data_IF_416012240939
#
_entry.id   IF_416012240939
#
_cell.length_a   1.000
_cell.length_b   1.000
_cell.length_c   1.000
_cell.angle_alpha   90.00
_cell.angle_beta   90.00
_cell.angle_gamma   90.00
#
_symmetry.space_group_name_H-M   'P 1'
#
loop_
_entity.id
_entity.type
_entity.pdbx_description
1 polymer ?
#
# COMPACT_ATOMS: atom_id res chain seq x y z
N UNK A 1 20.12 -25.13 42.46
CA UNK A 1 20.91 -24.15 41.32
C UNK A 1 20.22 -23.43 40.45
N UNK A 2 20.44 -21.85 40.68
CA UNK A 2 19.56 -21.19 39.56
C UNK A 2 20.62 -20.71 38.33
N UNK A 3 19.84 -20.90 37.15
CA UNK A 3 20.84 -20.55 36.08
C UNK A 3 20.61 -18.73 36.35
N UNK A 4 21.53 -18.19 35.47
CA UNK A 4 21.64 -16.83 35.63
C UNK A 4 20.51 -16.43 34.04
N UNK A 5 19.94 -15.82 34.17
CA UNK A 5 18.93 -15.29 32.85
C UNK A 5 20.12 -14.67 31.91
N UNK A 6 20.21 -14.94 30.54
CA UNK A 6 20.97 -14.38 29.58
C UNK A 6 20.63 -12.75 29.60
N UNK A 7 22.23 -12.43 29.15
CA UNK A 7 22.10 -11.03 29.03
C UNK A 7 21.83 -10.54 28.05
N UNK A 8 20.93 -9.52 28.23
CA UNK A 8 20.36 -8.20 27.41
C UNK A 8 21.18 -8.11 26.25
N UNK A 9 21.47 -7.66 24.86
CA UNK A 9 22.64 -7.37 24.04
C UNK A 9 22.82 -5.78 23.89
N UNK A 10 23.60 -4.93 24.67
CA UNK A 10 23.62 -3.62 24.64
C UNK A 10 23.43 -3.35 23.95
N UNK A 11 22.53 -2.28 23.39
CA UNK A 11 22.38 -0.95 22.46
C UNK A 11 23.54 -0.59 21.79
N UNK A 12 24.36 -0.82 20.76
CA UNK A 12 24.94 -0.32 19.96
C UNK A 12 24.84 0.88 20.43
N UNK A 13 25.90 1.99 20.81
CA UNK A 13 25.83 3.21 20.77
C UNK A 13 26.17 3.77 19.53
N UNK A 14 24.78 4.31 19.20
CA UNK A 14 24.97 5.26 18.13
C UNK A 14 26.20 6.09 17.62
N UNK A 15 27.23 6.57 16.70
CA UNK A 15 27.94 7.03 16.31
C UNK A 15 27.47 8.26 16.72
N UNK A 16 28.04 9.59 16.95
CA UNK A 16 27.77 10.63 17.10
C UNK A 16 27.53 11.03 16.05
N UNK A 17 26.42 11.59 15.55
CA UNK A 17 25.79 12.03 13.60
C UNK A 17 26.61 13.35 13.88
N UNK A 18 26.95 13.22 12.34
CA UNK A 18 27.59 14.27 11.75
C UNK A 18 26.85 15.76 12.11
N UNK A 19 27.51 17.09 11.72
CA UNK A 19 26.54 18.46 11.49
C UNK A 19 25.68 18.03 10.25
N UNK A 20 26.51 17.22 9.38
CA UNK A 20 25.41 17.10 8.20
C UNK A 20 23.97 16.09 8.45
N UNK A 21 24.24 15.08 9.13
CA UNK A 21 23.05 14.01 9.87
C UNK A 21 22.23 15.06 10.57
N UNK A 22 22.45 15.69 11.42
CA UNK A 22 21.72 16.46 12.16
C UNK A 22 21.02 17.52 11.44
N UNK A 23 21.63 18.09 10.21
CA UNK A 23 20.57 18.90 9.61
C UNK A 23 19.82 18.30 8.53
N UNK A 24 19.87 16.98 8.10
CA UNK A 24 19.27 15.94 7.35
C UNK A 24 18.02 15.59 8.40
N UNK A 25 18.11 15.15 9.17
CA UNK A 25 17.12 14.94 10.43
C UNK A 25 16.48 16.14 11.05
N UNK A 26 16.95 17.53 10.91
CA UNK A 26 16.29 18.59 11.30
C UNK A 26 15.21 19.19 10.26
N UNK A 27 15.37 18.93 8.90
CA UNK A 27 15.36 19.11 7.28
C UNK A 27 13.49 17.90 7.58
N UNK A 28 13.88 16.80 7.53
CA UNK A 28 12.67 16.16 7.88
C UNK A 28 11.71 16.40 8.74
N UNK A 29 12.41 17.39 10.04
CA UNK A 29 11.24 17.59 11.00
C UNK A 29 10.30 18.74 10.44
N UNK A 30 11.09 19.66 9.96
CA UNK A 30 10.60 20.68 9.78
C UNK A 30 9.59 20.86 8.25
N UNK A 31 9.39 19.48 7.95
CA UNK A 31 8.96 19.21 6.48
C UNK A 31 7.97 18.25 7.09
N UNK A 32 7.75 17.36 7.42
CA UNK A 32 6.92 16.80 8.28
C UNK A 32 5.91 17.73 9.41
N UNK A 33 6.37 18.80 10.16
CA UNK A 33 5.70 19.36 11.15
C UNK A 33 5.22 20.69 10.12
N UNK A 34 5.06 21.06 8.54
CA UNK A 34 4.71 21.80 7.95
C UNK A 34 3.52 20.75 7.24
N UNK A 35 3.57 19.30 6.67
CA UNK A 35 2.90 18.15 6.31
C UNK A 35 1.46 18.06 7.66
N UNK A 36 1.75 17.66 8.77
CA UNK A 36 0.93 17.66 9.75
C UNK A 36 -0.58 18.68 9.77
N UNK A 37 -0.10 19.89 9.91
CA UNK A 37 -1.21 20.93 9.69
C UNK A 37 -2.50 20.57 9.00
N UNK A 38 -3.48 20.83 10.10
CA UNK A 38 -4.76 20.20 9.00
C UNK A 38 -4.78 21.35 7.65
N UNK A 39 -5.61 20.23 6.49
CA UNK A 39 -5.37 20.47 5.18
C UNK A 39 -6.46 22.23 5.44
N UNK A 40 -5.79 23.05 4.61
CA UNK A 40 -5.98 24.05 4.33
C UNK A 40 -5.68 25.72 5.46
N UNK A 41 -5.18 24.80 6.24
CA UNK A 41 -3.81 25.74 7.14
C UNK A 41 -2.59 25.89 6.87
N UNK A 42 -2.19 26.80 6.52
CA UNK A 42 -0.90 26.96 6.58
C UNK A 42 0.23 28.15 7.62
N UNK A 43 0.57 27.05 8.38
CA UNK A 43 1.31 27.53 9.13
C UNK A 43 2.60 28.23 8.68
N UNK A 44 2.74 29.56 9.61
CA UNK A 44 4.36 30.35 9.41
C UNK A 44 5.17 29.73 10.41
N UNK A 45 6.33 29.85 9.30
CA UNK A 45 8.00 29.70 10.24
C UNK A 45 7.90 29.69 11.77
N UNK A 46 7.16 30.66 12.49
CA UNK A 46 7.12 30.42 13.92
C UNK A 46 6.17 29.28 14.45
N UNK A 47 5.19 29.18 13.85
CA UNK A 47 4.73 27.60 13.90
C UNK A 47 4.84 26.85 14.04
N UNK A 48 5.74 26.58 12.60
CA UNK A 48 6.49 25.38 13.22
C UNK A 48 7.68 25.21 13.31
N UNK A 49 8.26 26.61 13.83
CA UNK A 49 9.40 26.44 15.38
C UNK A 49 8.37 26.20 16.41
N UNK A 50 7.68 26.51 16.97
CA UNK A 50 6.89 26.16 18.15
C UNK A 50 7.15 24.51 17.90
N UNK A 51 5.93 23.80 16.85
CA UNK A 51 5.75 22.23 16.81
C UNK A 51 6.61 21.18 16.73
N UNK A 52 8.12 22.01 16.29
CA UNK A 52 9.20 21.46 16.17
C UNK A 52 10.09 21.39 17.36
N UNK A 53 10.05 22.52 18.06
CA UNK A 53 10.90 22.86 18.98
C UNK A 53 12.45 23.25 18.86
N UNK A 54 12.38 23.25 17.07
CA UNK A 54 13.70 24.29 16.71
C UNK A 54 13.75 25.83 16.87
N UNK A 55 15.11 26.06 16.81
CA UNK A 55 14.59 27.36 16.53
C UNK A 55 14.24 28.26 15.71
N UNK A 56 13.99 29.70 15.46
CA UNK A 56 13.48 30.25 14.01
C UNK A 56 14.50 30.49 13.33
N UNK A 57 15.63 30.85 13.53
CA UNK A 57 16.82 30.83 13.03
C UNK A 57 16.94 29.49 12.20
N UNK A 58 17.21 28.14 12.82
CA UNK A 58 17.26 27.06 12.18
C UNK A 58 16.16 26.72 11.39
N UNK A 59 14.80 27.08 11.85
CA UNK A 59 13.53 26.90 10.80
C UNK A 59 13.89 27.29 9.69
N UNK A 60 14.23 29.05 9.78
CA UNK A 60 14.15 29.59 8.55
C UNK A 60 15.33 29.25 7.21
N UNK A 61 16.36 28.57 7.92
CA UNK A 61 17.22 28.39 7.27
C UNK A 61 16.72 27.19 6.06
N UNK A 62 16.25 25.88 7.02
CA UNK A 62 15.69 24.66 6.52
C UNK A 62 14.65 24.62 5.49
N UNK A 63 13.63 26.03 5.88
CA UNK A 63 12.82 26.31 5.34
C UNK A 63 13.55 26.82 3.52
N UNK A 64 14.06 27.14 3.40
CA UNK A 64 14.62 28.41 2.37
C UNK A 64 15.13 26.81 1.62
N UNK A 65 15.77 26.17 2.27
CA UNK A 65 16.47 24.92 1.16
C UNK A 65 15.15 23.87 0.72
N UNK A 66 14.17 23.93 1.59
CA UNK A 66 12.84 23.00 1.09
C UNK A 66 12.01 23.84 -0.04
N UNK A 67 12.36 25.50 0.02
CA UNK A 67 11.84 26.29 -1.21
C UNK A 67 12.43 26.06 -2.25
N UNK A 68 13.61 25.88 -1.99
CA UNK A 68 14.71 26.13 -3.44
C UNK A 68 14.45 24.61 -3.79
N UNK A 69 14.15 23.58 -3.08
CA UNK A 69 13.93 22.29 -3.52
C UNK A 69 12.52 22.34 -4.31
N UNK A 70 11.54 23.70 -4.13
CA UNK A 70 10.06 23.40 -4.66
C UNK A 70 9.48 21.95 -3.63
N UNK A 71 9.56 21.68 -2.42
CA UNK A 71 9.03 20.88 -2.24
C UNK A 71 7.84 21.40 -1.22
N UNK A 72 8.07 22.57 -0.77
CA UNK A 72 7.03 23.56 -0.33
C UNK A 72 7.11 24.53 -0.89
N UNK A 73 5.94 25.11 -1.15
CA UNK A 73 5.70 26.99 -1.36
C UNK A 73 5.34 28.15 0.29
N UNK A 74 5.50 28.61 -0.41
CA UNK A 74 4.74 30.17 0.42
C UNK A 74 3.72 30.85 -0.23
N UNK A 75 2.64 31.44 0.61
CA UNK A 75 1.52 31.32 0.54
C UNK A 75 1.22 32.40 1.60
N UNK A 76 0.51 33.83 0.89
CA UNK A 76 -0.11 35.11 1.47
C UNK A 76 -1.72 34.29 2.46
N UNK A 77 -0.90 34.47 3.63
CA UNK A 77 -2.15 34.85 4.43
C UNK A 77 -3.13 35.78 4.54
N UNK A 78 -4.52 35.86 4.36
CA UNK A 78 -5.07 36.99 4.58
C UNK A 78 -5.41 37.16 5.66
N UNK A 79 -5.18 38.78 6.07
CA UNK A 79 -5.26 39.30 7.29
C UNK A 79 -6.49 39.14 8.20
N UNK A 80 -7.26 38.27 8.70
CA UNK A 80 -8.59 38.47 9.76
C UNK A 80 -7.60 39.33 10.82
N UNK A 81 -7.45 40.56 10.71
CA UNK A 81 -6.55 41.88 11.66
C UNK A 81 -6.09 42.93 11.03
N UNK A 82 -5.64 43.61 12.21
CA UNK A 82 -4.99 44.47 11.80
C UNK A 82 -3.37 44.13 11.74
N UNK A 83 -2.61 44.11 11.14
CA UNK A 83 -1.39 43.48 10.98
C UNK A 83 -0.53 43.28 9.53
N UNK A 84 0.96 43.29 9.37
CA UNK A 84 1.22 43.11 8.24
C UNK A 84 0.65 41.43 7.81
N UNK A 85 0.65 41.20 6.60
CA UNK A 85 -0.09 40.03 6.22
C UNK A 85 1.42 38.88 6.30
N UNK A 86 0.70 37.79 7.13
CA UNK A 86 1.74 36.42 7.54
C UNK A 86 1.94 35.67 6.15
N UNK A 87 3.08 34.94 6.43
CA UNK A 87 3.34 34.18 5.18
C UNK A 87 3.43 32.69 5.66
N UNK A 88 2.21 32.05 4.87
CA UNK A 88 2.47 30.57 5.21
C UNK A 88 3.21 29.49 4.74
N UNK A 89 3.68 28.98 4.94
CA UNK A 89 3.95 27.59 3.95
C UNK A 89 2.82 26.45 3.65
N UNK A 90 2.84 25.58 3.05
CA UNK A 90 2.24 24.93 2.53
C UNK A 90 3.41 23.45 1.62
N UNK A 91 3.05 22.42 1.52
CA UNK A 91 3.41 21.46 0.43
C UNK A 91 2.74 21.95 -0.96
N UNK A 92 3.80 21.81 -1.45
CA UNK A 92 3.91 22.37 -2.97
C UNK A 92 2.57 21.70 -3.95
N UNK A 93 1.86 22.18 -4.07
CA UNK A 93 0.79 21.19 -4.92
C UNK A 93 1.23 20.90 -6.78
N UNK A 94 1.99 21.55 -6.60
CA UNK A 94 2.40 21.13 -8.25
C UNK A 94 3.72 20.29 -7.91
N UNK A 95 4.15 19.57 -7.31
CA UNK A 95 4.67 18.77 -7.07
C UNK A 95 4.02 17.10 -7.27
N UNK A 96 4.16 16.39 -7.39
CA UNK A 96 3.26 14.67 -7.17
C UNK A 96 4.82 13.37 -6.87
N UNK A 97 3.72 12.31 -7.17
CA UNK A 97 4.36 10.91 -7.35
C UNK A 97 3.53 10.44 -7.50
N UNK A 98 4.08 9.66 -8.58
CA UNK A 98 3.52 8.28 -9.79
C UNK A 98 3.27 7.17 -9.35
N UNK A 99 2.00 6.66 -8.93
CA UNK A 99 2.11 5.56 -8.40
C UNK A 99 1.79 4.34 -9.71
N UNK A 100 2.16 3.11 -9.98
CA UNK A 100 1.79 2.84 -10.98
C UNK A 100 1.96 1.08 -10.41
N UNK A 101 0.87 0.36 -11.41
CA UNK A 101 0.12 -1.27 -10.64
C UNK A 101 0.58 -2.04 -11.98
N UNK A 102 1.22 -3.40 -11.85
CA UNK A 102 0.36 -4.54 -12.83
C UNK A 102 -0.14 -4.98 -12.34
N UNK A 103 -1.03 -5.50 -12.90
CA UNK A 103 -2.02 -6.02 -11.87
C UNK A 103 -2.28 -7.81 -12.75
N UNK A 104 -3.05 -8.89 -12.65
CA UNK A 104 -2.94 -9.96 -13.70
C UNK A 104 -4.14 -9.41 -14.76
N UNK A 105 -5.13 -8.69 -14.45
CA UNK A 105 -6.29 -8.47 -15.57
C UNK A 105 -6.35 -6.61 -15.83
N UNK A 106 -5.54 -5.85 -15.51
CA UNK A 106 -4.80 -4.26 -15.86
C UNK A 106 -3.58 -4.25 -15.68
N UNK A 107 -3.41 -3.15 -16.48
CA UNK A 107 -2.35 -2.39 -15.66
C UNK A 107 -3.15 -0.78 -15.02
N UNK A 108 -2.47 0.00 -14.26
CA UNK A 108 -2.86 1.35 -13.77
C UNK A 108 -1.67 2.38 -13.30
N UNK A 109 -2.09 3.33 -13.51
CA UNK A 109 -0.85 4.80 -12.81
C UNK A 109 -1.87 5.83 -12.53
N UNK A 110 -1.40 6.18 -11.61
CA UNK A 110 -2.25 7.54 -10.68
C UNK A 110 -0.72 8.55 -10.63
N UNK A 111 -1.09 10.13 -10.49
CA UNK A 111 -0.79 11.28 -10.18
C UNK A 111 -1.25 11.43 -8.81
N UNK A 112 -0.55 11.46 -7.41
CA UNK A 112 -0.33 11.51 -6.06
C UNK A 112 0.11 13.02 -6.05
N UNK A 113 -0.15 14.09 -5.56
CA UNK A 113 0.40 15.25 -4.96
C UNK A 113 0.87 14.44 -3.73
N UNK A 114 1.88 16.08 -2.91
CA UNK A 114 2.52 15.53 -1.94
C UNK A 114 1.83 15.40 -0.41
N UNK A 115 0.89 16.02 -1.12
CA UNK A 115 -0.74 15.60 0.29
C UNK A 115 -1.15 14.26 0.61
N UNK A 116 -0.85 13.67 -0.57
CA UNK A 116 -1.39 12.18 -0.76
C UNK A 116 -2.96 12.32 -1.52
N UNK A 117 -3.10 13.10 -2.11
CA UNK A 117 -4.34 13.64 -2.92
C UNK A 117 -4.26 13.15 -4.47
N UNK A 118 -4.95 12.37 -4.74
CA UNK A 118 -5.34 11.28 -6.27
C UNK A 118 -5.50 13.09 -7.32
N UNK A 119 -4.72 13.03 -8.59
CA UNK A 119 -5.10 14.24 -9.09
C UNK A 119 -5.30 13.66 -10.06
N UNK A 120 -5.16 12.07 -10.90
CA UNK A 120 -5.30 11.79 -11.93
C UNK A 120 -5.21 10.32 -11.95
N UNK A 121 -5.64 9.21 -12.42
CA UNK A 121 -5.75 7.87 -12.83
C UNK A 121 -6.27 7.64 -14.28
N UNK A 122 -5.62 6.46 -14.69
CA UNK A 122 -5.67 5.98 -16.19
C UNK A 122 -5.36 4.24 -15.44
N UNK A 123 -6.47 3.34 -15.84
CA UNK A 123 -6.74 2.19 -15.73
C UNK A 123 -6.53 1.70 -16.96
N UNK A 124 -6.09 0.63 -17.42
CA UNK A 124 -6.11 -0.03 -18.86
C UNK A 124 -6.06 -1.78 -18.83
N UNK A 125 -7.23 -2.05 -18.98
CA UNK A 125 -7.65 -3.55 -19.26
C UNK A 125 -6.37 -3.81 -19.91
N UNK A 126 -5.76 -5.21 -19.56
CA UNK A 126 -5.02 -6.27 -20.24
C UNK A 126 -4.84 -7.28 -19.19
N UNK A 127 -5.06 -8.52 -20.07
CA UNK A 127 -4.80 -9.89 -19.64
C UNK A 127 -3.33 -10.04 -19.66
N UNK A 128 -2.46 -9.93 -18.89
CA UNK A 128 -1.45 -10.59 -18.27
C UNK A 128 -0.39 -11.63 -17.73
N UNK A 129 -1.91 -12.66 -17.75
CA UNK A 129 -1.49 -13.43 -17.23
C UNK A 129 -0.63 -14.55 -18.22
N UNK A 130 0.25 -15.52 -17.94
CA UNK A 130 1.67 -15.69 -18.45
C UNK A 130 2.03 -15.07 -19.70
N UNK A 131 1.77 -13.47 -19.20
CA UNK A 131 2.66 -12.76 -20.58
C UNK A 131 4.26 -12.57 -20.35
N UNK A 132 5.42 -12.34 -21.23
CA UNK A 132 6.42 -11.81 -21.13
C UNK A 132 6.13 -10.28 -20.38
N UNK A 133 7.36 -9.98 -19.65
CA UNK A 133 7.34 -8.93 -18.86
C UNK A 133 7.60 -7.71 -19.28
N UNK A 134 8.74 -7.97 -21.11
CA UNK A 134 8.98 -6.84 -21.10
C UNK A 134 7.63 -6.43 -21.75
N UNK A 135 6.97 -6.64 -22.85
CA UNK A 135 6.00 -6.43 -23.17
C UNK A 135 4.39 -5.60 -22.17
N UNK A 136 4.28 -6.23 -21.05
CA UNK A 136 3.94 -5.62 -20.23
C UNK A 136 4.46 -4.37 -19.28
N UNK A 137 5.87 -4.39 -19.18
CA UNK A 137 6.14 -2.79 -19.07
C UNK A 137 6.51 -1.91 -20.18
N UNK A 138 6.65 -2.23 -21.18
CA UNK A 138 6.60 -1.55 -22.58
C UNK A 138 5.12 -0.92 -22.41
N UNK A 139 3.96 -1.47 -22.09
CA UNK A 139 2.66 -0.74 -21.91
C UNK A 139 2.00 0.04 -20.85
N UNK A 140 2.55 -0.07 -19.39
CA UNK A 140 2.93 0.55 -18.32
C UNK A 140 3.48 1.85 -18.70
N UNK A 141 4.68 1.82 -19.30
CA UNK A 141 5.58 2.87 -19.64
C UNK A 141 5.42 4.02 -20.65
N UNK A 142 4.44 3.53 -21.73
CA UNK A 142 3.40 4.05 -22.29
C UNK A 142 1.95 4.73 -21.80
N UNK A 143 1.55 4.21 -20.67
CA UNK A 143 0.33 4.80 -19.70
C UNK A 143 1.36 5.51 -18.96
N UNK A 144 2.22 5.40 -18.37
CA UNK A 144 2.92 6.60 -17.43
C UNK A 144 3.40 7.69 -18.06
N UNK A 145 3.93 7.60 -19.23
CA UNK A 145 4.29 8.66 -20.33
C UNK A 145 2.86 9.79 -20.56
N UNK A 146 1.62 9.29 -21.23
CA UNK A 146 0.61 9.75 -20.95
C UNK A 146 0.11 10.01 -19.98
N UNK A 147 0.12 9.52 -18.45
CA UNK A 147 -0.28 10.48 -17.29
C UNK A 147 0.82 11.08 -16.89
N UNK A 148 2.26 11.60 -17.17
CA UNK A 148 2.99 12.31 -16.93
C UNK A 148 3.13 13.32 -17.71
N UNK A 149 2.27 13.59 -18.65
CA UNK A 149 2.18 14.64 -19.80
C UNK A 149 0.75 15.10 -19.37
N UNK A 150 -0.27 14.76 -19.23
CA UNK A 150 -1.54 15.36 -18.68
C UNK A 150 -0.97 15.70 -17.34
N UNK A 151 -0.57 15.25 -16.28
CA UNK A 151 0.07 16.13 -15.51
C UNK A 151 1.12 17.32 -15.45
N UNK A 152 1.87 17.35 -16.51
CA UNK A 152 2.47 18.51 -16.89
C UNK A 152 2.46 19.85 -17.80
N UNK A 153 0.32 19.40 -18.70
CA UNK A 153 -0.16 20.24 -18.91
C UNK A 153 -0.83 21.01 -17.35
N UNK A 154 -1.03 20.66 -16.46
CA UNK A 154 -1.54 20.71 -15.13
C UNK A 154 -0.75 21.40 -14.43
N UNK A 155 0.28 21.91 -14.81
CA UNK A 155 1.60 22.31 -14.21
C UNK A 155 2.22 21.73 -13.35
N UNK A 156 1.85 20.14 -13.22
CA UNK A 156 2.34 19.32 -12.22
C UNK A 156 3.52 18.30 -12.51
N UNK A 157 4.80 18.98 -11.69
CA UNK A 157 5.86 17.89 -12.07
C UNK A 157 5.84 16.36 -11.20
N UNK A 158 6.04 15.21 -11.71
CA UNK A 158 6.04 14.00 -10.99
C UNK A 158 7.43 13.92 -10.40
N UNK A 159 7.88 13.77 -9.44
CA UNK A 159 9.35 13.68 -8.82
C UNK A 159 9.98 11.99 -9.02
N UNK A 160 9.00 11.40 -9.04
CA UNK A 160 9.32 9.69 -8.94
C UNK A 160 8.19 8.71 -8.94
N UNK A 161 8.43 7.51 -8.25
CA UNK A 161 7.33 6.63 -8.56
C UNK A 161 7.48 5.64 -7.74
N UNK A 162 6.22 4.75 -7.60
CA UNK A 162 6.29 3.36 -7.19
C UNK A 162 5.12 2.43 -8.30
N UNK A 163 6.12 1.16 -7.72
CA UNK A 163 5.25 0.27 -8.57
C UNK A 163 5.13 -0.66 -7.84
N UNK A 164 3.54 -1.26 -8.19
CA UNK A 164 3.15 -2.35 -7.50
C UNK A 164 3.00 -3.76 -8.13
N UNK A 165 3.79 -4.86 -7.74
CA UNK A 165 3.31 -6.14 -8.58
C UNK A 165 2.79 -7.48 -7.78
N UNK A 166 1.96 -8.00 -7.96
CA UNK A 166 1.86 -9.15 -7.06
C UNK A 166 2.56 -10.15 -7.16
N UNK A 167 2.59 -10.72 -5.91
CA UNK A 167 3.69 -11.84 -5.95
C UNK A 167 4.85 -11.48 -4.92
N UNK A 168 6.02 -12.43 -5.04
CA UNK A 168 7.51 -12.10 -4.33
C UNK A 168 8.66 -10.69 -4.48
N UNK A 169 8.25 -10.06 -4.64
CA UNK A 169 9.83 -9.03 -4.89
C UNK A 169 10.68 -8.73 -3.85
N UNK A 170 12.16 -8.40 -4.77
CA UNK A 170 13.11 -8.20 -4.35
C UNK A 170 13.47 -6.40 -4.52
N UNK A 171 12.65 -5.79 -3.73
CA UNK A 171 12.63 -4.40 -4.15
C UNK A 171 14.45 -3.96 -4.08
N UNK A 172 15.01 -4.52 -3.43
CA UNK A 172 16.83 -3.68 -3.46
C UNK A 172 17.08 -3.94 -4.71
N UNK A 173 16.93 -5.21 -5.32
CA UNK A 173 17.73 -5.72 -7.05
C UNK A 173 16.55 -5.09 -8.05
N UNK A 174 15.42 -4.43 -7.80
CA UNK A 174 14.14 -4.20 -8.41
C UNK A 174 14.12 -5.77 -9.12
N UNK A 175 13.36 -6.69 -8.66
CA UNK A 175 13.31 -8.13 -9.32
C UNK A 175 12.32 -8.46 -8.53
N UNK A 176 11.30 -8.90 -9.69
CA UNK A 176 9.97 -10.12 -9.06
C UNK A 176 11.18 -11.60 -9.17
N UNK A 177 11.05 -11.84 -7.46
CA UNK A 177 11.29 -13.39 -7.83
C UNK A 177 10.12 -14.19 -7.75
N UNK A 178 9.06 -14.04 -7.42
CA UNK A 178 7.92 -14.98 -7.92
C UNK A 178 6.18 -14.61 -8.47
N UNK A 179 5.94 -14.50 -9.44
CA UNK A 179 4.58 -14.31 -9.50
C UNK A 179 3.77 -14.84 -10.26
N UNK A 180 2.81 -15.69 -9.66
CA UNK A 180 2.75 -17.19 -10.35
C UNK A 180 1.70 -16.60 -11.02
N UNK A 181 0.67 -16.11 -10.71
CA UNK A 181 -0.29 -15.15 -11.92
C UNK A 181 -0.03 -14.77 -13.26
N UNK A 182 1.27 -14.37 -12.84
CA UNK A 182 1.62 -13.40 -14.21
C UNK A 182 2.73 -14.73 -14.61
N UNK A 183 3.04 -16.08 -14.05
CA UNK A 183 3.96 -16.50 -14.73
C UNK A 183 5.73 -16.03 -14.52
N UNK A 184 5.73 -15.30 -13.95
CA UNK A 184 7.39 -14.16 -14.03
C UNK A 184 7.56 -15.02 -12.47
N UNK A 185 9.23 -15.46 -13.05
CA UNK A 185 9.99 -16.13 -11.71
C UNK A 185 11.51 -15.50 -12.36
N UNK A 186 12.17 -14.93 -11.44
CA UNK A 186 13.41 -14.41 -11.02
C UNK A 186 13.33 -13.50 -12.53
N UNK A 187 12.78 -12.27 -12.46
CA UNK A 187 12.58 -10.99 -13.69
C UNK A 187 12.95 -10.19 -13.05
N UNK A 188 14.24 -9.48 -13.47
CA UNK A 188 14.85 -7.92 -13.19
C UNK A 188 13.83 -6.78 -14.04
N UNK A 189 13.59 -6.09 -13.25
CA UNK A 189 12.88 -5.02 -14.18
C UNK A 189 13.72 -3.61 -14.30
N UNK A 190 13.52 -3.27 -15.09
CA UNK A 190 13.95 -1.92 -15.56
C UNK A 190 13.30 -0.58 -15.19
N UNK A 191 13.39 0.29 -14.34
CA UNK A 191 12.12 0.91 -13.56
C UNK A 191 13.18 1.99 -13.79
N UNK A 192 13.65 2.42 -14.04
CA UNK A 192 14.14 3.67 -14.66
C UNK A 192 13.65 3.93 -15.91
N UNK A 193 13.62 3.15 -16.85
CA UNK A 193 12.36 2.93 -18.00
C UNK A 193 11.08 3.56 -18.03
N UNK A 194 10.48 2.99 -16.73
CA UNK A 194 8.96 3.63 -16.45
C UNK A 194 9.02 5.05 -16.00
N UNK A 195 9.79 6.13 -15.87
CA UNK A 195 10.04 7.18 -15.25
C UNK A 195 11.58 7.71 -15.35
N UNK A 196 11.57 8.20 -16.98
CA UNK A 196 13.31 8.32 -17.38
C UNK A 196 13.20 10.10 -16.46
N UNK A 197 14.20 10.14 -16.12
CA UNK A 197 14.87 11.00 -15.55
C UNK A 197 13.82 11.74 -14.21
N UNK A 198 13.37 11.06 -13.55
CA UNK A 198 12.37 11.20 -12.17
C UNK A 198 13.32 11.41 -11.23
N UNK A 199 13.57 12.08 -10.65
CA UNK A 199 15.26 12.76 -9.34
C UNK A 199 15.31 11.19 -8.82
N UNK A 200 13.95 10.76 -7.68
CA UNK A 200 13.24 10.25 -6.98
C UNK A 200 13.22 8.87 -8.02
N UNK A 201 13.76 8.23 -9.12
CA UNK A 201 13.84 6.93 -9.22
C UNK A 201 12.14 6.47 -9.28
N UNK A 202 12.18 5.46 -9.20
CA UNK A 202 10.91 3.84 -9.22
C UNK A 202 11.16 2.93 -8.10
N UNK A 203 10.58 2.96 -7.41
CA UNK A 203 10.55 2.13 -6.08
C UNK A 203 9.79 0.66 -5.96
N UNK A 204 9.83 -0.57 -5.85
CA UNK A 204 8.98 -1.52 -6.25
C UNK A 204 8.40 -2.21 -5.09
N UNK A 205 7.27 -2.61 -5.02
CA UNK A 205 6.56 -3.14 -4.36
C UNK A 205 5.77 -4.49 -4.65
N UNK A 206 5.39 -5.14 -3.35
CA UNK A 206 4.54 -6.24 -3.31
C UNK A 206 2.98 -5.38 -3.41
N UNK A 207 2.03 -5.56 -3.76
CA UNK A 207 0.89 -4.85 -4.56
C UNK A 207 0.10 -5.30 -2.89
N UNK A 208 -0.39 -6.37 -2.32
CA UNK A 208 -0.97 -6.34 -0.95
C UNK A 208 -0.01 -5.78 0.16
N UNK A 209 1.20 -5.50 0.22
CA UNK A 209 2.06 -4.61 0.89
C UNK A 209 1.80 -3.11 1.04
N UNK A 210 1.51 -2.71 -0.91
CA UNK A 210 1.37 -1.77 -1.17
C UNK A 210 0.05 -1.02 -0.34
N UNK A 211 -1.34 -1.57 -1.08
CA UNK A 211 -2.61 -1.81 -0.35
C UNK A 211 -2.42 -1.43 1.57
N UNK A 212 -1.43 -2.30 1.85
CA UNK A 212 -1.49 -2.52 4.05
C UNK A 212 -1.08 -0.87 3.81
N UNK A 213 -0.30 -0.37 3.24
CA UNK A 213 0.23 0.72 3.62
C UNK A 213 -0.68 2.20 3.32
N UNK A 214 -1.00 2.16 2.02
CA UNK A 214 -2.35 2.88 1.80
C UNK A 214 -3.60 2.89 3.31
N UNK A 215 -4.27 1.93 3.31
CA UNK A 215 -4.85 1.64 4.52
C UNK A 215 -4.28 2.20 5.87
N UNK A 216 -3.05 1.66 6.57
CA UNK A 216 -2.31 2.32 7.34
C UNK A 216 -2.64 4.13 7.40
N UNK A 217 -2.44 4.77 6.12
CA UNK A 217 -2.58 6.68 6.02
C UNK A 217 -3.89 6.61 6.39
N UNK A 218 -4.99 5.96 5.63
CA UNK A 218 -6.20 6.60 5.79
C UNK A 218 -7.11 6.27 6.41
N UNK A 219 -6.77 5.16 7.50
CA UNK A 219 -7.52 5.00 8.62
C UNK A 219 -8.16 6.05 10.00
N UNK A 220 -9.08 5.68 9.66
CA UNK A 220 -10.10 6.80 10.89
C UNK A 220 -9.80 6.76 11.76
N UNK A 221 -9.72 5.27 12.35
CA UNK A 221 -9.34 4.65 13.94
C UNK A 221 -8.34 4.82 14.45
N UNK A 222 -7.02 5.20 13.64
CA UNK A 222 -5.74 5.31 13.76
C UNK A 222 -5.09 4.00 14.43
N UNK A 223 -5.89 2.73 14.01
CA UNK A 223 -4.92 1.73 14.26
C UNK A 223 -4.14 1.79 13.65
N UNK A 224 -2.52 1.11 14.89
CA UNK A 224 -1.46 0.78 13.97
C UNK A 224 -1.09 -0.42 13.89
N UNK A 225 -1.85 -1.70 14.07
CA UNK A 225 -1.41 -2.81 14.07
C UNK A 225 -2.90 -3.73 13.69
N UNK A 226 -2.41 -4.02 12.19
CA UNK A 226 -3.69 -5.04 11.52
C UNK A 226 -2.83 -5.56 10.54
N UNK A 227 -3.90 -6.94 10.10
CA UNK A 227 -3.89 -7.74 8.73
C UNK A 227 -4.70 -7.26 8.07
N UNK A 228 -3.74 -6.45 6.45
CA UNK A 228 -3.96 -6.63 5.23
C UNK A 228 -4.56 -7.64 4.76
N UNK A 229 -6.06 -8.03 4.02
CA UNK A 229 -5.76 -9.10 3.18
C UNK A 229 -7.16 -8.99 2.29
N UNK A 230 -6.15 -8.75 0.74
CA UNK A 230 -6.45 -8.72 -0.33
C UNK A 230 -7.14 -10.13 -1.39
N UNK A 231 -8.12 -9.76 -1.35
CA UNK A 231 -8.52 -10.84 -2.36
C UNK A 231 -8.95 -10.69 -3.82
N UNK A 232 -7.87 -10.73 -4.48
CA UNK A 232 -7.77 -10.82 -5.89
C UNK A 232 -7.74 -11.87 -7.05
N UNK A 233 -7.22 -12.26 -8.36
CA UNK A 233 -6.92 -13.02 -8.75
C UNK A 233 -6.72 -14.22 -7.56
N UNK A 234 -4.91 -13.97 -6.61
CA UNK A 234 -4.92 -14.90 -5.54
C UNK A 234 -5.47 -14.18 -4.32
N UNK A 235 -4.94 -14.50 -3.42
CA UNK A 235 -4.86 -14.22 -1.93
C UNK A 235 -3.86 -13.62 -1.62
N UNK A 236 -3.78 -12.03 -1.38
CA UNK A 236 -2.64 -11.45 -0.68
C UNK A 236 -2.72 -10.93 0.67
N UNK A 237 -1.91 -10.65 1.23
CA UNK A 237 -1.80 -9.73 2.62
C UNK A 237 -0.88 -9.01 3.02
N UNK A 238 -0.64 -8.00 3.55
CA UNK A 238 0.05 -7.36 4.66
C UNK A 238 -0.23 -6.85 5.76
N UNK A 239 1.19 -7.27 6.68
CA UNK A 239 1.11 -7.15 8.34
C UNK A 239 1.56 -5.58 8.08
N UNK A 240 1.11 -4.95 8.97
CA UNK A 240 1.16 -3.58 9.93
C UNK A 240 1.50 -4.12 11.01
N UNK A 241 2.38 -3.22 11.59
CA UNK A 241 2.65 -3.53 13.54
C UNK A 241 3.51 -2.28 13.95
N UNK A 242 2.73 -1.51 14.38
CA UNK A 242 3.51 -0.11 15.22
C UNK A 242 3.52 0.95 14.38
N UNK A 243 2.74 0.75 13.12
CA UNK A 243 2.48 2.02 12.22
C UNK A 243 3.64 1.50 11.23
N UNK A 244 3.81 0.51 11.05
CA UNK A 244 5.30 0.41 9.91
C UNK A 244 4.90 -1.36 9.34
N UNK A 245 5.29 -1.65 8.33
CA UNK A 245 5.16 -2.83 7.43
C UNK A 245 6.29 -3.76 8.04
N UNK A 246 5.55 -4.74 8.16
CA UNK A 246 6.36 -5.95 8.77
C UNK A 246 6.26 -6.99 7.27
N UNK A 247 7.91 -7.15 6.65
CA UNK A 247 7.72 -7.71 5.35
C UNK A 247 8.87 -9.11 6.36
N UNK A 248 9.50 -9.38 7.65
CA UNK A 248 9.99 -10.34 7.75
C UNK A 248 11.35 -9.78 7.13
N UNK A 249 12.17 -11.11 7.40
CA UNK A 249 13.88 -10.89 7.07
C UNK A 249 14.34 -10.74 5.76
N UNK A 250 13.35 -11.54 4.75
CA UNK A 250 13.48 -11.71 3.41
C UNK A 250 12.59 -11.22 2.82
N UNK A 251 11.54 -10.52 3.29
CA UNK A 251 10.39 -9.58 2.83
C UNK A 251 9.03 -10.51 2.60
N UNK A 252 8.92 -11.78 3.03
CA UNK A 252 7.70 -12.92 2.73
C UNK A 252 6.61 -12.90 3.51
N UNK A 253 6.91 -11.96 4.55
CA UNK A 253 6.12 -12.03 5.39
C UNK A 253 4.48 -11.52 5.04
N UNK A 254 3.38 -12.20 5.46
CA UNK A 254 2.30 -11.29 4.88
C UNK A 254 1.59 -12.93 3.75
N UNK A 255 2.29 -13.64 3.42
CA UNK A 255 1.61 -14.67 2.43
C UNK A 255 0.25 -15.42 3.25
N UNK A 256 -0.71 -14.63 3.15
CA UNK A 256 -2.04 -15.25 3.96
C UNK A 256 -2.42 -16.17 3.10
N UNK A 257 -2.45 -16.31 1.83
CA UNK A 257 -3.20 -16.65 0.74
C UNK A 257 -2.44 -18.28 0.63
N UNK A 258 -1.48 -18.14 1.37
CA UNK A 258 -0.99 -20.21 1.58
C UNK A 258 -0.62 -20.59 2.43
N UNK A 259 -1.55 -20.28 3.38
CA UNK A 259 -2.20 -20.87 4.67
C UNK A 259 -2.91 -22.13 4.32
N UNK A 260 -2.75 -23.35 4.98
CA UNK A 260 -2.86 -24.25 4.70
C UNK A 260 -4.59 -24.17 5.35
N UNK A 261 -5.38 -24.27 5.29
CA UNK A 261 -6.77 -24.42 5.23
C UNK A 261 -7.76 -26.05 5.04
N UNK A 262 -7.62 -26.13 3.65
CA UNK A 262 -7.45 -28.02 3.83
C UNK A 262 -6.42 -28.24 3.61
N UNK A 263 -5.79 -29.66 4.15
CA UNK A 263 -4.81 -30.54 4.40
C UNK A 263 -5.24 -31.24 3.01
N UNK A 264 -6.31 -31.74 2.78
CA UNK A 264 -6.55 -32.88 1.99
C UNK A 264 -7.22 -32.06 0.34
N UNK A 265 -7.04 -30.49 -0.01
CA UNK A 265 -7.72 -29.48 -1.11
C UNK A 265 -6.55 -29.47 -2.10
N UNK A 266 -7.22 -28.97 -2.94
CA UNK A 266 -6.44 -28.90 -3.98
C UNK A 266 -5.26 -28.32 -4.25
N UNK A 267 -4.49 -28.56 -5.04
CA UNK A 267 -3.43 -28.06 -5.52
C UNK A 267 -2.89 -26.74 -5.69
N UNK A 268 -1.97 -26.05 -5.36
CA UNK A 268 -2.06 -24.34 -5.18
C UNK A 268 -0.41 -23.99 -6.08
N UNK A 269 -0.74 -22.65 -6.63
CA UNK A 269 0.20 -22.46 -7.89
C UNK A 269 1.75 -22.19 -7.45
N UNK A 270 1.63 -21.76 -5.58
CA UNK A 270 2.98 -21.92 -4.88
C UNK A 270 3.71 -23.33 -5.13
N UNK A 271 2.82 -24.41 -5.57
CA UNK A 271 3.59 -25.50 -5.37
C UNK A 271 3.22 -26.28 -3.70
N UNK A 272 2.32 -26.14 -3.06
CA UNK A 272 1.81 -26.52 -1.64
C UNK A 272 0.42 -27.20 -2.30
N UNK A 273 -0.39 -27.57 -1.39
CA UNK A 273 -1.59 -28.48 -0.94
C UNK A 273 -2.46 -27.63 -0.16
N UNK A 274 -3.63 -27.48 -0.78
CA UNK A 274 -5.08 -26.37 0.29
C UNK A 274 -4.74 -25.08 0.96
N UNK A 275 -4.10 -24.92 0.15
CA UNK A 275 -4.17 -22.96 0.48
C UNK A 275 -5.38 -22.25 0.35
N UNK A 276 -5.27 -21.01 1.26
CA UNK A 276 -6.58 -20.55 1.22
C UNK A 276 -6.99 -19.70 -0.31
N UNK A 277 -5.91 -19.49 -0.78
CA UNK A 277 -6.37 -18.95 -2.53
C UNK A 277 -6.77 -19.83 -3.35
N UNK A 278 -6.58 -21.51 -2.89
CA UNK A 278 -7.20 -22.45 -3.71
C UNK A 278 -8.62 -22.48 -3.44
N UNK A 279 -9.22 -21.52 -2.10
CA UNK A 279 -10.92 -21.69 -2.08
C UNK A 279 -11.30 -20.31 -1.91
N UNK A 280 -10.62 -19.34 -1.59
CA UNK A 280 -11.17 -17.96 -1.58
C UNK A 280 -10.56 -16.93 -2.73
N UNK A 281 -9.72 -17.59 -3.62
CA UNK A 281 -8.91 -17.06 -4.39
C UNK A 281 -10.44 -16.43 -5.37
N UNK A 282 -10.16 -15.31 -6.67
CA UNK A 282 -11.45 -15.27 -7.34
C UNK A 282 -11.76 -16.37 -8.23
N UNK A 283 -10.95 -17.17 -9.01
CA UNK A 283 -10.87 -17.89 -9.68
C UNK A 283 -11.44 -19.70 -9.00
N UNK A 284 -11.36 -19.30 -8.07
CA UNK A 284 -11.36 -20.35 -7.31
C UNK A 284 -13.09 -20.29 -6.86
N UNK A 285 -13.04 -18.97 -6.33
CA UNK A 285 -14.54 -18.86 -5.91
C UNK A 285 -15.77 -19.21 -6.97
N UNK A 286 -15.05 -18.44 -8.40
CA UNK A 286 -16.01 -18.64 -9.86
C UNK A 286 -16.54 -19.65 -10.09
N UNK A 287 -15.17 -20.87 -9.97
CA UNK A 287 -15.51 -22.43 -10.25
C UNK A 287 -16.36 -22.63 -9.44
N UNK A 288 -16.27 -22.42 -8.01
CA UNK A 288 -17.07 -23.39 -7.08
C UNK A 288 -18.38 -22.69 -7.26
N UNK A 289 -18.69 -21.50 -7.63
CA UNK A 289 -20.20 -20.89 -7.77
C UNK A 289 -20.53 -21.66 -9.10
N UNK A 290 -20.03 -22.37 -9.92
CA UNK A 290 -20.82 -22.76 -11.50
C UNK A 290 -20.43 -21.31 -12.23
N UNK A 291 -19.53 -20.46 -12.30
CA UNK A 291 -19.24 -19.32 -12.84
C UNK A 291 -17.99 -19.72 -13.81
N UNK A 292 -18.29 -19.40 -15.25
CA UNK A 292 -17.12 -19.75 -16.51
C UNK A 292 -16.78 -18.15 -15.95
N UNK A 293 -15.20 -17.87 -16.19
CA UNK A 293 -14.53 -16.72 -15.87
C UNK A 293 -14.98 -15.73 -17.55
N UNK A 294 -15.21 -15.09 -17.89
CA UNK A 294 -15.18 -14.38 -18.86
C UNK A 294 -13.70 -13.88 -19.15
N UNK A 295 -12.73 -14.70 -20.08
CA UNK A 295 -11.37 -14.26 -20.53
C UNK A 295 -11.00 -12.55 -20.52
N UNK A 296 -12.09 -12.34 -21.02
CA UNK A 296 -12.14 -10.63 -21.50
C UNK A 296 -12.65 -9.92 -20.72
N UNK A 297 -13.47 -9.81 -19.52
CA UNK A 297 -13.54 -9.02 -18.52
C UNK A 297 -14.31 -9.75 -17.10
N UNK A 298 -12.81 -9.71 -16.37
CA UNK A 298 -13.23 -9.96 -14.65
C UNK A 298 -13.92 -9.29 -13.87
N UNK A 299 -14.18 -8.20 -14.26
CA UNK A 299 -15.31 -7.12 -13.56
C UNK A 299 -16.57 -7.69 -14.27
N UNK A 300 -17.08 -8.62 -15.55
CA UNK A 300 -18.38 -8.88 -15.66
C UNK A 300 -18.21 -10.24 -14.59
N UNK A 301 -17.30 -10.74 -14.58
CA UNK A 301 -17.46 -12.17 -14.25
C UNK A 301 -17.58 -11.81 -12.38
N UNK A 302 -16.87 -11.30 -11.38
CA UNK A 302 -17.59 -10.59 -10.43
C UNK A 302 -18.93 -9.93 -10.38
N UNK A 303 -19.42 -8.67 -11.29
CA UNK A 303 -20.73 -8.76 -11.29
C UNK A 303 -21.38 -9.99 -11.85
N UNK A 304 -21.71 -10.96 -12.10
CA UNK A 304 -22.09 -11.83 -12.61
C UNK A 304 -22.58 -12.85 -11.29
N UNK A 305 -21.18 -12.57 -10.54
CA UNK A 305 -21.18 -13.55 -9.67
C UNK A 305 -22.02 -12.52 -7.98
N UNK A 306 -21.86 -11.19 -7.95
CA UNK A 306 -22.91 -10.35 -7.21
C UNK A 306 -24.66 -10.34 -7.76
N UNK A 307 -25.03 -10.68 -9.19
CA UNK A 307 -26.43 -10.84 -9.50
C UNK A 307 -26.65 -12.10 -9.10
N UNK A 308 -25.55 -13.22 -9.01
CA UNK A 308 -26.18 -14.43 -8.46
C UNK A 308 -26.66 -14.55 -7.53
N UNK A 309 -25.29 -13.44 -6.13
CA UNK A 309 -25.41 -13.70 -4.41
C UNK A 309 -26.96 -12.82 -4.40
N UNK A 310 -27.28 -11.81 -4.96
CA UNK A 310 -28.29 -11.23 -4.97
C UNK A 310 -29.32 -11.92 -5.54
N UNK A 311 -29.65 -12.55 -5.82
CA UNK A 311 -31.00 -13.44 -6.44
C UNK A 311 -30.92 -14.90 -5.22
N UNK A 312 -29.66 -14.88 -4.12
CA UNK A 312 -29.81 -15.85 -3.55
C UNK A 312 -29.64 -17.04 -4.68
N UNK A 313 -29.06 -17.23 -5.19
CA UNK A 313 -28.42 -18.61 -5.90
C UNK A 313 -27.38 -20.21 -5.31
N UNK A 314 -28.05 -21.04 -5.24
CA UNK A 314 -27.65 -21.74 -4.19
C UNK A 314 -25.98 -21.78 -4.45
N UNK A 315 -25.81 -21.78 -5.23
CA UNK A 315 -24.09 -22.27 -6.19
C UNK A 315 -23.40 -21.24 -5.40
N UNK A 316 -23.66 -19.72 -5.78
CA UNK A 316 -22.91 -18.66 -5.21
C UNK A 316 -22.75 -18.70 -3.78
N UNK A 317 -24.00 -18.48 -3.37
CA UNK A 317 -23.63 -18.41 -1.85
C UNK A 317 -22.85 -19.62 -1.31
N UNK A 318 -23.24 -20.82 -1.39
CA UNK A 318 -22.51 -21.44 -1.07
C UNK A 318 -20.75 -21.29 -1.07
N UNK A 319 -20.29 -20.78 -2.48
CA UNK A 319 -19.07 -21.06 -2.48
C UNK A 319 -18.47 -19.56 -2.07
N UNK A 320 -19.48 -18.19 -1.83
CA UNK A 320 -18.86 -17.29 -0.87
C UNK A 320 -19.23 -18.03 0.09
N UNK A 321 -19.38 -18.28 0.86
CA UNK A 321 -19.58 -18.76 2.24
C UNK A 321 -18.67 -19.56 2.68
N UNK A 322 -18.00 -20.47 2.03
CA UNK A 322 -16.76 -21.45 1.76
C UNK A 322 -15.74 -20.58 1.96
N UNK A 323 -15.40 -19.39 0.96
CA UNK A 323 -14.22 -18.72 1.40
C UNK A 323 -14.64 -18.33 2.19
N UNK A 324 -15.31 -17.58 3.31
CA UNK A 324 -15.51 -17.17 4.48
C UNK A 324 -15.49 -17.97 5.14
N UNK A 325 -15.75 -19.26 5.78
CA UNK A 325 -15.19 -20.06 6.43
C UNK A 325 -13.46 -20.15 6.37
N UNK A 326 -13.39 -20.57 5.16
CA UNK A 326 -11.87 -20.47 5.03
C UNK A 326 -10.63 -19.83 5.20
N UNK A 327 -11.66 -18.31 4.84
CA UNK A 327 -10.44 -17.37 5.12
C UNK A 327 -10.49 -16.98 6.87
N UNK A 328 -11.43 -17.22 7.40
CA UNK A 328 -11.88 -17.17 9.01
C UNK A 328 -10.83 -18.18 9.91
N UNK A 329 -10.25 -19.57 9.35
CA UNK A 329 -9.67 -20.17 9.85
C UNK A 329 -7.96 -19.90 9.76
N UNK A 330 -7.43 -19.19 8.15
CA UNK A 330 -6.64 -18.56 7.98
C UNK A 330 -6.31 -17.46 9.02
N UNK A 331 -7.10 -16.42 9.27
CA UNK A 331 -6.73 -15.67 10.12
C UNK A 331 -6.61 -15.67 11.61
N UNK A 332 -7.20 -16.90 11.57
CA UNK A 332 -7.42 -17.63 13.33
C UNK A 332 -5.71 -18.05 13.36
N UNK A 333 -5.35 -18.89 12.63
CA UNK A 333 -4.12 -19.26 12.59
C UNK A 333 -2.93 -17.59 12.74
N UNK A 334 -3.06 -16.99 11.66
CA UNK A 334 -2.35 -16.16 11.75
C UNK A 334 -2.37 -15.15 13.28
N UNK A 335 -3.32 -14.67 13.88
CA UNK A 335 -3.79 -14.30 14.84
C UNK A 335 -2.94 -14.72 16.26
N UNK A 336 -2.68 -16.07 15.98
CA UNK A 336 -1.75 -16.88 17.01
C UNK A 336 -0.68 -16.81 17.34
N UNK A 337 0.02 -16.20 15.93
CA UNK A 337 1.71 -16.45 15.48
C UNK A 337 1.63 -14.84 15.47
N UNK A 338 0.85 -13.86 14.57
CA UNK A 338 1.61 -12.38 14.59
C UNK A 338 1.04 -11.66 16.02
N UNK A 339 -0.18 -12.59 16.62
CA UNK A 339 -1.22 -11.15 18.17
C UNK A 339 -1.54 -10.55 17.33
N UNK A 340 -1.46 -10.14 15.97
CA UNK A 340 -2.97 -9.61 15.71
C UNK A 340 -4.28 -9.36 15.94
N UNK A 341 -4.80 -8.23 15.98
CA UNK A 341 -6.76 -8.72 16.44
C UNK A 341 -7.51 -7.60 15.81
N UNK A 342 -6.85 -7.40 14.34
CA UNK A 342 -7.42 -6.24 13.70
C UNK A 342 -7.21 -6.79 12.65
N UNK A 343 -8.14 -6.70 11.14
CA UNK A 343 -7.97 -6.97 9.91
C UNK A 343 -8.49 -6.38 9.05
N UNK A 344 -8.44 -6.02 8.29
CA UNK A 344 -8.77 -5.37 7.16
C UNK A 344 -8.78 -6.18 5.66
N UNK A 345 -10.30 -5.84 5.19
CA UNK A 345 -10.77 -6.74 3.63
C UNK A 345 -10.73 -6.03 2.81
N UNK A 346 -9.66 -6.15 1.18
CA UNK A 346 -9.82 -5.57 0.35
C UNK A 346 -9.94 -6.53 -0.87
N UNK A 347 -10.28 -5.95 -1.92
CA UNK A 347 -10.63 -6.35 -2.52
C UNK A 347 -11.68 -7.37 -2.86
N UNK A 348 -11.67 -8.76 -3.90
CA UNK A 348 -12.98 -8.79 -3.68
C UNK A 348 -13.70 -9.34 -2.30
N UNK A 349 -12.87 -9.55 -1.36
CA UNK A 349 -13.17 -9.68 -0.40
C UNK A 349 -14.08 -8.59 0.47
N UNK A 350 -14.09 -7.42 -0.16
CA UNK A 350 -14.32 -5.95 0.14
C UNK A 350 -15.69 -5.99 -0.42
N UNK A 351 -16.09 -6.49 -1.56
CA UNK A 351 -17.35 -6.78 -2.41
C UNK A 351 -18.61 -7.74 -1.99
N UNK A 352 -17.83 -8.94 -1.33
CA UNK A 352 -18.41 -10.05 -0.98
C UNK A 352 -18.60 -9.97 -0.21
N UNK A 353 -18.12 -8.81 1.06
CA UNK A 353 -18.21 -8.70 2.58
C UNK A 353 -19.64 -9.38 3.00
N UNK A 354 -20.84 -8.97 2.22
CA UNK A 354 -22.30 -9.18 2.79
C UNK A 354 -22.44 -10.32 3.59
N UNK A 355 -22.39 -11.22 2.61
CA UNK A 355 -22.21 -12.69 2.68
C UNK A 355 -20.95 -13.34 3.27
N UNK A 356 -19.34 -12.93 3.15
CA UNK A 356 -18.78 -13.52 3.50
C UNK A 356 -18.37 -13.45 4.97
N UNK A 357 -18.79 -12.32 5.45
CA UNK A 357 -18.73 -11.68 7.12
C UNK A 357 -19.37 -12.95 7.90
N UNK A 358 -20.68 -13.29 7.62
CA UNK A 358 -21.02 -14.05 8.83
C UNK A 358 -20.44 -15.70 9.07
N UNK A 359 -20.01 -16.52 7.93
CA UNK A 359 -19.00 -17.05 8.23
C UNK A 359 -17.75 -17.69 8.39
N UNK A 360 -17.33 -16.58 8.16
CA UNK A 360 -16.02 -15.64 8.67
C UNK A 360 -16.31 -15.42 9.90
N UNK A 361 -16.52 -14.90 10.94
CA UNK A 361 -17.07 -14.60 12.11
C UNK A 361 -17.09 -16.00 13.03
N UNK A 362 -17.81 -16.59 12.27
CA UNK A 362 -18.64 -18.16 13.10
C UNK A 362 -16.69 -19.07 12.81
N UNK A 363 -16.00 -18.82 11.79
CA UNK A 363 -14.82 -19.85 12.25
C UNK A 363 -13.94 -19.06 12.83
N UNK A 364 -13.64 -18.14 12.86
CA UNK A 364 -13.24 -16.90 14.20
C UNK A 364 -13.18 -17.65 15.17
N UNK A 365 -14.54 -17.19 15.85
CA UNK A 365 -14.75 -17.75 17.19
C UNK A 365 -14.49 -18.98 17.30
N UNK A 366 -14.94 -19.58 16.57
CA UNK A 366 -14.41 -21.39 16.59
C UNK A 366 -12.92 -21.71 16.90
N UNK A 367 -12.15 -21.14 16.04
CA UNK A 367 -10.86 -21.39 15.69
C UNK A 367 -9.97 -20.43 16.81
N UNK A 368 -10.25 -19.18 16.80
CA UNK A 368 -9.45 -18.63 17.92
C UNK A 368 -10.67 -17.69 18.60
N UNK A 369 -11.26 -18.40 20.06
CA UNK A 369 -12.24 -18.03 20.42
C UNK A 369 -11.76 -16.58 20.98
N UNK A 370 -12.05 -15.29 21.17
CA UNK A 370 -12.14 -13.70 21.93
C UNK A 370 -10.80 -13.35 21.54
N UNK A 371 -10.13 -13.69 20.73
CA UNK A 371 -9.24 -12.94 19.70
C UNK A 371 -9.35 -12.08 18.97
N UNK A 372 -10.74 -12.33 18.32
CA UNK A 372 -11.20 -10.89 17.50
C UNK A 372 -13.07 -10.67 17.85
N UNK A 373 -13.13 -9.52 17.79
CA UNK A 373 -14.43 -8.83 18.12
C UNK A 373 -14.75 -8.45 16.79
N UNK A 374 -15.93 -8.21 16.55
CA UNK A 374 -17.13 -8.11 14.98
C UNK A 374 -16.38 -7.30 14.48
N UNK A 375 -15.99 -6.04 14.87
CA UNK A 375 -16.35 -4.62 14.70
C UNK A 375 -14.26 -4.78 14.21
N UNK A 376 -13.90 -5.13 14.39
CA UNK A 376 -12.04 -5.22 14.15
C UNK A 376 -12.23 -6.29 13.07
N UNK A 377 -12.86 -6.42 12.55
CA UNK A 377 -13.15 -6.72 11.25
C UNK A 377 -13.77 -5.59 10.12
N UNK A 378 -12.80 -4.67 9.55
CA UNK A 378 -13.35 -3.74 9.07
C UNK A 378 -13.10 -4.34 7.46
N UNK A 379 -13.62 -3.35 6.79
CA UNK A 379 -13.57 -3.18 5.21
C UNK A 379 -12.64 -2.41 4.54
N UNK A 380 -12.08 -2.38 3.42
CA UNK A 380 -10.62 -1.46 3.09
C UNK A 380 -11.81 0.11 2.62
N UNK A 381 -11.38 0.98 3.06
CA UNK A 381 -11.74 2.40 3.13
C UNK A 381 -11.22 3.05 1.86
N UNK A 382 -9.98 2.02 1.28
CA UNK A 382 -9.86 2.70 0.06
C UNK A 382 -9.81 2.29 -1.53
N UNK A 383 -10.30 1.06 -1.36
CA UNK A 383 -10.67 0.42 -2.69
C UNK A 383 -10.05 0.01 -3.12
N UNK A 384 -10.12 -0.88 -4.51
CA UNK A 384 -9.73 -0.78 -5.90
C UNK A 384 -8.09 0.01 -6.01
N UNK A 385 -8.24 1.45 -5.48
CA UNK A 385 -6.72 1.89 -5.54
C UNK A 385 -5.51 1.56 -4.78
N UNK A 386 -5.84 0.72 -3.49
CA UNK A 386 -5.30 0.57 -2.38
C UNK A 386 -3.11 0.49 -3.34
N UNK A 387 -3.29 -0.41 -3.62
CA UNK A 387 -2.12 -1.00 -4.38
C UNK A 387 -1.28 0.24 -4.87
N UNK A 388 -1.94 1.06 -5.72
CA UNK A 388 -1.63 2.10 -6.66
C UNK A 388 -1.68 3.53 -5.43
N UNK A 389 -2.07 3.66 -4.81
CA UNK A 389 -1.98 4.95 -3.30
C UNK A 389 -0.84 4.81 -2.41
N UNK A 390 -0.62 3.30 -2.08
CA UNK A 390 0.42 2.97 -1.38
C UNK A 390 1.77 2.85 -1.78
N UNK A 391 1.68 2.72 -3.05
CA UNK A 391 3.12 2.64 -4.16
C UNK A 391 3.64 4.36 -4.03
N UNK A 392 2.60 4.77 -3.89
CA UNK A 392 2.95 6.58 -4.69
C UNK A 392 3.32 6.92 -3.06
N UNK A 393 2.63 6.90 -2.26
CA UNK A 393 2.80 7.04 -0.79
C UNK A 393 3.80 6.56 0.39
N UNK A 394 4.05 5.33 -0.16
CA UNK A 394 5.52 4.98 0.41
C UNK A 394 6.78 6.18 -0.06
N UNK A 395 6.79 6.35 -1.73
CA UNK A 395 7.63 7.23 -1.66
C UNK A 395 7.34 8.53 -1.33
N UNK A 396 6.41 9.11 -0.99
CA UNK A 396 5.82 10.28 -0.64
C UNK A 396 6.89 10.44 0.69
N UNK A 397 6.55 9.43 1.46
CA UNK A 397 7.06 8.99 3.00
C UNK A 397 8.50 8.96 2.90
N UNK A 398 9.27 8.09 2.05
CA UNK A 398 10.47 8.34 1.80
C UNK A 398 11.09 9.39 1.91
N UNK A 399 10.37 10.66 0.68
CA UNK A 399 10.84 11.84 0.61
C UNK A 399 10.37 12.88 2.00
N UNK A 400 9.47 12.76 2.47
CA UNK A 400 9.22 13.20 3.61
C UNK A 400 10.41 13.09 4.93
N UNK A 401 11.31 11.70 4.65
CA UNK A 401 12.07 11.36 5.91
C UNK A 401 13.09 11.84 5.47
N UNK A 402 13.93 12.22 3.75
CA UNK A 402 15.10 12.25 3.84
C UNK A 402 14.91 13.38 2.32
N UNK A 403 13.96 14.48 1.98
CA UNK A 403 13.82 15.38 1.69
C UNK A 403 14.96 16.23 0.45
N UNK A 404 16.41 16.08 1.41
CA UNK A 404 18.05 16.07 1.10
C UNK A 404 18.36 15.64 -0.24
N UNK A 405 17.30 14.11 -0.79
CA UNK A 405 17.10 13.63 -1.83
C UNK A 405 17.11 13.93 -3.49
N UNK A 406 16.44 15.00 -3.22
CA UNK A 406 16.12 16.08 -4.44
C UNK A 406 17.12 17.12 -4.83
N UNK A 407 18.07 17.16 -3.64
CA UNK A 407 19.36 18.06 -3.82
C UNK A 407 20.85 17.02 -4.70
N UNK A 408 20.57 15.65 -4.27
CA UNK A 408 21.81 15.44 -4.97
C UNK A 408 21.84 14.98 -6.04
#
# INVERSE_FOLDING_TARGET
MVMPAPAVAGTGGAAPGTVGDVRRSNLALVLGGIAEFPPGTCPSRAQVAAATGLTKASVSSLVLDLLDAGIIREVGLNPQGRGRPGVGLELNPSRAVMGMEINVDYISTAVVDLSGKLLIREVKERDNRNSAHAPVLAALAALAVRVRSSAGERGVEVLGGGLAVPGLVDPAKARVLTAPNLGWVDVDLDLDALLPEAPLGVALFNEANAAALAELRDRPDGASDFLFVSGEVGVGGGIVLGSELFTGPEGHAGEVGHIVVDPEGGHCSCGGTGCLETVAGQDAIFASAGLVPDAGSRSASMSALLQALKAAEPGAVTAVERAGRSLGIALASAARVVDIQSVVLGGHFALLEPWLRGPLLESLDKYAPGKYAPERVAVSAVGEAGALLGSAGSVIRSLMEAPHRLHA
#
